data_IF_744914309423
#
_entry.id   IF_744914309423
#
_cell.length_a   1.000
_cell.length_b   1.000
_cell.length_c   1.000
_cell.angle_alpha   90.00
_cell.angle_beta   90.00
_cell.angle_gamma   90.00
#
_symmetry.space_group_name_H-M   'P 1'
#
loop_
_entity.id
_entity.type
_entity.pdbx_description
1 polymer ?
#
# COMPACT_ATOMS: atom_id res chain seq x y z
N UNK A 1 -16.58 -4.73 -4.93
CA UNK A 1 -15.74 -4.41 -3.76
C UNK A 1 -15.84 -3.36 -2.76
N UNK A 2 -16.27 -3.44 -1.69
CA UNK A 2 -16.82 -1.84 -1.29
C UNK A 2 -15.62 -0.90 -0.70
N UNK A 3 -15.59 0.00 -1.75
CA UNK A 3 -14.76 1.54 -1.63
C UNK A 3 -14.90 1.86 -0.51
N UNK A 4 -13.64 3.08 0.22
CA UNK A 4 -14.14 3.85 1.44
C UNK A 4 -14.81 4.81 1.28
N UNK A 5 -15.69 4.80 2.74
CA UNK A 5 -16.82 5.89 2.14
C UNK A 5 -18.03 5.30 2.39
N UNK A 6 -18.04 3.88 2.29
CA UNK A 6 -19.52 3.14 1.94
C UNK A 6 -20.07 3.03 4.12
N UNK A 7 -21.42 2.86 3.82
CA UNK A 7 -21.93 3.09 4.90
C UNK A 7 -22.66 1.43 5.26
N UNK A 8 -22.80 0.74 6.26
CA UNK A 8 -23.05 -0.33 6.68
C UNK A 8 -22.52 -1.47 6.38
N UNK A 9 -21.75 -1.46 5.45
CA UNK A 9 -20.59 -2.43 5.35
C UNK A 9 -18.67 -2.47 5.52
N UNK A 10 -18.05 -2.98 5.26
CA UNK A 10 -16.52 -3.36 5.70
C UNK A 10 -15.77 -3.15 3.99
N UNK A 11 -15.53 -1.34 4.10
CA UNK A 11 -14.88 -1.19 2.98
C UNK A 11 -13.45 -1.62 2.64
N UNK A 12 -12.76 -1.84 1.57
CA UNK A 12 -11.50 -2.36 1.39
C UNK A 12 -10.43 -1.58 2.15
N UNK A 13 -9.26 -2.07 2.89
CA UNK A 13 -8.70 -1.32 4.02
C UNK A 13 -7.17 -1.88 3.66
N UNK A 14 -6.46 -1.07 3.27
CA UNK A 14 -4.92 -1.62 3.43
C UNK A 14 -4.34 -0.84 5.52
N UNK A 15 -3.89 -2.29 5.78
CA UNK A 15 -3.52 -1.87 7.23
C UNK A 15 -2.23 -2.60 6.72
N UNK A 16 -0.93 -1.60 7.15
CA UNK A 16 0.30 -2.46 7.49
C UNK A 16 0.99 -2.21 8.67
N UNK A 17 2.06 -3.24 9.11
CA UNK A 17 2.74 -2.63 10.33
C UNK A 17 3.87 -2.37 10.71
N UNK A 18 3.60 -1.67 12.13
CA UNK A 18 5.35 -0.15 11.94
C UNK A 18 6.21 -0.36 11.59
N UNK A 19 7.09 -0.22 10.75
CA UNK A 19 8.67 -0.28 10.97
C UNK A 19 9.22 0.81 11.31
N UNK A 20 10.15 0.96 12.20
CA UNK A 20 10.93 2.26 12.78
C UNK A 20 11.53 3.07 11.53
N UNK A 21 12.23 2.06 10.70
CA UNK A 21 12.77 2.68 9.72
C UNK A 21 12.54 3.02 8.53
N UNK A 22 10.69 3.27 8.45
CA UNK A 22 10.24 3.58 7.12
C UNK A 22 9.08 4.66 7.68
N UNK A 23 8.67 5.38 7.33
CA UNK A 23 7.61 6.44 7.71
C UNK A 23 6.65 6.30 6.46
N UNK A 24 4.98 6.23 6.68
CA UNK A 24 4.39 5.59 5.57
C UNK A 24 3.54 7.13 5.42
N UNK A 25 3.09 7.04 3.69
CA UNK A 25 2.32 8.55 3.62
C UNK A 25 0.65 7.79 3.66
N UNK A 26 -0.42 8.18 3.41
CA UNK A 26 -1.83 8.47 3.70
C UNK A 26 -1.92 6.93 2.45
N UNK A 27 -2.70 6.28 2.50
CA UNK A 27 -3.09 5.42 1.90
C UNK A 27 -3.85 6.11 0.50
N UNK A 28 -3.84 5.87 -0.92
CA UNK A 28 -4.41 6.51 -2.03
C UNK A 28 -5.33 5.24 -2.48
N UNK A 29 -6.56 5.73 -2.92
CA UNK A 29 -7.21 4.82 -3.47
C UNK A 29 -7.98 5.53 -4.79
N UNK A 30 -8.61 4.70 -5.56
CA UNK A 30 -8.67 5.16 -6.92
C UNK A 30 -10.18 5.69 -6.69
N UNK A 31 -11.03 6.33 -7.79
CA UNK A 31 -11.72 6.76 -7.81
C UNK A 31 -12.86 5.54 -7.81
N UNK A 32 -13.85 5.66 -6.88
CA UNK A 32 -15.17 4.17 -6.91
C UNK A 32 -16.45 4.78 -7.71
N UNK A 33 -16.98 3.89 -8.36
CA UNK A 33 -18.16 3.68 -8.89
C UNK A 33 -19.34 3.38 -8.02
N UNK A 34 -20.36 4.10 -8.35
CA UNK A 34 -21.26 4.05 -7.36
C UNK A 34 -22.38 2.98 -7.73
N UNK A 35 -22.69 1.75 -7.26
CA UNK A 35 -23.55 0.76 -7.58
C UNK A 35 -24.77 0.93 -6.96
N UNK A 36 -25.94 0.97 -7.93
CA UNK A 36 -26.81 0.55 -7.43
C UNK A 36 -27.64 -0.49 -7.25
N UNK A 37 -28.30 -1.02 -5.88
CA UNK A 37 -28.58 -2.09 -5.59
C UNK A 37 -29.97 -2.45 -5.89
N UNK A 38 -30.88 -3.08 -6.61
CA UNK A 38 -32.18 -2.52 -6.66
C UNK A 38 -32.57 -3.58 -5.60
N UNK A 39 -32.23 -4.87 -5.41
CA UNK A 39 -33.06 -5.07 -4.29
C UNK A 39 -33.21 -4.92 -3.08
N UNK A 40 -32.63 -4.06 -2.54
CA UNK A 40 -32.47 -3.10 -1.15
C UNK A 40 -32.12 -1.38 -1.12
N UNK A 41 -32.52 -1.29 -2.58
CA UNK A 41 -32.60 0.03 -2.99
C UNK A 41 -31.56 1.24 -2.37
N UNK A 42 -30.37 0.52 -2.41
CA UNK A 42 -29.15 1.39 -2.38
C UNK A 42 -28.31 1.64 -3.20
N UNK A 43 -27.73 2.81 -2.75
CA UNK A 43 -26.18 3.21 -3.81
C UNK A 43 -25.07 3.30 -2.55
N UNK A 44 -24.06 2.51 -3.22
CA UNK A 44 -22.64 1.99 -2.52
C UNK A 44 -21.60 2.20 -3.29
N UNK A 45 -20.65 3.06 -3.17
CA UNK A 45 -19.21 3.16 -3.67
C UNK A 45 -18.42 1.72 -4.01
N UNK A 46 -18.14 1.02 -4.84
CA UNK A 46 -17.41 0.04 -5.26
C UNK A 46 -16.46 0.40 -6.16
N UNK A 47 -15.27 -0.68 -5.58
CA UNK A 47 -14.29 -1.47 -6.77
C UNK A 47 -14.94 -2.22 -7.27
N UNK A 48 -14.55 -2.10 -9.09
CA UNK A 48 -14.92 -3.68 -9.72
C UNK A 48 -13.70 -3.94 -10.86
N UNK A 49 -13.74 -5.26 -11.04
CA UNK A 49 -12.67 -5.18 -12.10
C UNK A 49 -11.33 -5.40 -11.41
N UNK A 50 -10.36 -4.89 -12.05
CA UNK A 50 -8.94 -4.63 -11.73
C UNK A 50 -9.00 -3.18 -11.30
N UNK A 51 -8.38 -2.60 -9.63
CA UNK A 51 -7.64 -1.68 -9.90
C UNK A 51 -6.59 -1.63 -8.63
N UNK A 52 -5.98 -0.65 -8.51
CA UNK A 52 -4.76 -0.52 -7.87
C UNK A 52 -5.25 0.57 -6.37
N UNK A 53 -4.21 0.49 -5.24
CA UNK A 53 -4.29 0.76 -4.25
C UNK A 53 -2.60 1.40 -3.65
N UNK A 54 -2.37 2.24 -3.59
CA UNK A 54 -0.77 2.91 -3.66
C UNK A 54 -0.93 2.91 -1.98
N UNK A 55 0.09 2.82 -1.56
CA UNK A 55 0.95 3.64 -0.27
C UNK A 55 2.33 3.84 -0.25
N UNK A 56 2.87 5.13 -0.48
CA UNK A 56 4.00 5.97 -0.68
C UNK A 56 4.71 5.65 1.18
N UNK A 57 6.29 5.01 0.86
CA UNK A 57 7.08 4.21 2.13
C UNK A 57 8.29 5.44 2.04
N UNK A 58 8.42 6.28 3.16
CA UNK A 58 9.62 6.75 2.97
C UNK A 58 10.72 5.98 3.95
N UNK A 59 11.93 5.57 3.42
CA UNK A 59 13.23 5.34 4.52
C UNK A 59 13.85 6.41 5.16
N UNK A 60 14.33 6.27 6.45
CA UNK A 60 14.59 7.00 7.24
C UNK A 60 15.79 7.56 6.52
N UNK A 61 16.20 9.04 6.78
CA UNK A 61 17.31 9.68 6.16
C UNK A 61 18.14 10.21 7.26
N UNK A 62 18.11 9.28 8.77
CA UNK A 62 19.14 9.29 9.28
C UNK A 62 20.93 8.78 9.08
N UNK A 63 21.41 9.65 9.47
CA UNK A 63 22.76 8.89 9.27
C UNK A 63 23.12 7.85 10.11
N UNK A 64 22.47 7.71 11.38
CA UNK A 64 22.81 6.20 11.73
C UNK A 64 22.27 5.24 11.33
N UNK A 65 20.97 5.53 10.62
CA UNK A 65 20.06 4.51 9.52
C UNK A 65 20.83 3.87 8.42
N UNK A 66 21.38 5.28 7.74
CA UNK A 66 21.95 4.85 6.51
C UNK A 66 23.53 4.27 6.79
N UNK A 67 24.38 4.83 7.94
CA UNK A 67 25.63 3.85 8.63
C UNK A 67 25.28 2.33 8.71
N UNK A 68 24.28 1.71 8.90
CA UNK A 68 23.68 0.90 9.31
C UNK A 68 23.43 -0.34 8.50
N UNK A 69 23.48 -0.18 7.06
CA UNK A 69 23.04 -0.86 6.25
C UNK A 69 23.87 -2.15 5.36
N UNK A 70 25.67 -1.59 5.92
CA UNK A 70 26.76 -2.40 5.43
C UNK A 70 26.79 -1.41 3.92
N UNK A 71 27.67 -2.78 3.13
CA UNK A 71 27.83 -2.68 2.19
C UNK A 71 26.84 -3.29 0.68
N UNK A 72 26.08 -4.31 1.36
CA UNK A 72 25.50 -5.40 0.02
C UNK A 72 23.72 -4.90 0.82
N UNK A 73 23.76 -3.65 1.46
CA UNK A 73 22.37 -3.08 1.59
C UNK A 73 21.57 -4.06 2.83
N UNK A 74 20.57 -3.36 3.37
CA UNK A 74 19.77 -4.04 3.87
C UNK A 74 18.31 -4.52 3.99
N UNK A 75 17.72 -6.32 4.08
CA UNK A 75 16.72 -6.46 3.85
C UNK A 75 16.02 -5.57 4.78
N UNK A 76 14.34 -5.32 4.87
CA UNK A 76 13.35 -5.00 6.12
C UNK A 76 11.92 -5.96 5.53
N UNK A 77 11.79 -6.78 6.29
CA UNK A 77 10.08 -7.46 5.75
C UNK A 77 9.78 -6.08 5.91
N UNK A 78 8.42 -6.30 5.29
CA UNK A 78 7.39 -5.48 5.50
C UNK A 78 6.36 -6.24 5.31
N UNK A 79 5.04 -5.91 6.49
CA UNK A 79 4.12 -6.92 6.36
C UNK A 79 2.92 -5.73 6.95
N UNK A 80 1.74 -7.25 6.53
CA UNK A 80 0.49 -5.94 6.60
C UNK A 80 -0.42 -6.94 6.45
N UNK A 81 -1.82 -6.50 6.58
CA UNK A 81 -3.26 -7.46 5.77
C UNK A 81 -3.93 -6.21 4.88
N UNK A 82 -4.64 -6.92 3.96
CA UNK A 82 -5.82 -6.22 3.07
C UNK A 82 -7.27 -6.69 3.86
N UNK A 83 -7.95 -5.73 4.84
CA UNK A 83 -9.05 -5.86 4.74
C UNK A 83 -10.07 -5.63 4.01
N UNK A 84 -11.32 -6.40 3.96
CA UNK A 84 -12.03 -5.98 2.93
C UNK A 84 -13.07 -7.07 2.66
N UNK A 85 -14.36 -6.83 2.32
CA UNK A 85 -15.88 -7.15 2.20
C UNK A 85 -16.16 -6.64 0.56
N UNK A 86 -16.59 -7.79 -0.07
CA UNK A 86 -16.28 -8.61 -1.42
C UNK A 86 -18.26 -9.01 -1.73
N UNK A 87 -18.94 -8.06 -2.97
CA UNK A 87 -19.93 -9.33 -3.26
C UNK A 87 -19.81 -9.64 -4.71
N UNK A 88 -20.22 -10.80 -5.14
CA UNK A 88 -20.79 -11.03 -6.52
C UNK A 88 -21.98 -10.32 -6.99
N UNK A 89 -22.27 -10.81 -8.58
CA UNK A 89 -23.57 -10.60 -8.60
C UNK A 89 -24.89 -10.79 -7.85
N UNK A 90 -24.56 -11.73 -6.54
CA UNK A 90 -26.04 -12.85 -5.98
C UNK A 90 -25.72 -12.49 -4.31
N UNK A 91 -24.44 -12.92 -3.91
CA UNK A 91 -23.82 -13.01 -3.07
C UNK A 91 -22.99 -11.63 -2.92
N UNK A 92 -23.24 -11.20 -1.26
CA UNK A 92 -22.14 -10.72 -0.22
C UNK A 92 -21.66 -11.29 0.99
N UNK A 93 -20.40 -11.44 0.49
CA UNK A 93 -19.62 -12.02 1.20
C UNK A 93 -19.34 -11.38 2.82
N UNK A 94 -18.95 -12.57 3.76
CA UNK A 94 -18.93 -11.69 4.93
C UNK A 94 -17.29 -10.82 4.74
N UNK A 95 -16.62 -9.95 5.81
CA UNK A 95 -15.91 -9.62 5.96
C UNK A 95 -14.78 -10.27 6.32
N UNK A 96 -13.53 -10.55 5.84
CA UNK A 96 -12.07 -11.07 5.73
C UNK A 96 -11.38 -10.16 5.35
N UNK A 97 -10.04 -10.83 5.78
CA UNK A 97 -8.37 -10.36 5.47
C UNK A 97 -7.44 -11.23 5.29
N UNK A 98 -6.89 -11.12 4.02
CA UNK A 98 -5.20 -11.39 3.60
C UNK A 98 -4.26 -10.95 4.18
N UNK A 99 -3.32 -11.63 4.32
CA UNK A 99 -1.83 -11.11 5.05
C UNK A 99 -1.05 -10.42 4.01
N UNK A 100 -0.07 -9.83 3.81
CA UNK A 100 0.56 -9.26 3.23
C UNK A 100 2.19 -8.64 3.52
N UNK A 101 3.05 -9.17 2.60
CA UNK A 101 4.76 -9.54 3.18
C UNK A 101 5.35 -9.45 1.88
N UNK A 102 5.97 -8.19 1.60
CA UNK A 102 7.13 -7.56 1.07
C UNK A 102 8.60 -8.10 1.83
N UNK A 103 9.57 -7.92 0.31
CA UNK A 103 10.82 -7.87 1.04
C UNK A 103 11.42 -6.93 0.46
N UNK A 104 12.36 -5.60 0.85
CA UNK A 104 12.46 -4.68 0.55
C UNK A 104 13.93 -4.34 1.28
N UNK A 105 14.72 -4.50 -0.09
CA UNK A 105 16.56 -4.26 0.19
C UNK A 105 16.82 -2.71 0.00
N UNK A 106 17.40 -2.09 1.07
CA UNK A 106 17.97 -0.68 1.05
C UNK A 106 19.35 -0.93 0.87
N UNK A 107 19.27 -0.57 -0.24
CA UNK A 107 21.21 -0.24 -0.34
C UNK A 107 21.88 0.98 0.21
N UNK A 108 23.12 1.08 0.87
CA UNK A 108 23.97 2.63 1.15
C UNK A 108 23.54 3.76 -0.03
N UNK A 109 23.52 4.92 0.18
CA UNK A 109 23.77 5.52 -0.85
C UNK A 109 24.85 5.33 -1.59
N UNK A 110 24.98 5.56 -2.76
CA UNK A 110 26.34 5.67 -3.66
C UNK A 110 26.88 7.04 -3.64
N UNK A 111 27.79 6.78 -3.30
CA UNK A 111 29.48 8.19 -2.70
C UNK A 111 30.24 8.06 -3.44
N UNK A 112 30.03 7.02 -4.60
CA UNK A 112 31.45 7.11 -5.80
C UNK A 112 31.10 8.52 -6.51
N UNK A 113 31.65 9.42 -7.04
CA UNK A 113 31.80 10.29 -7.57
C UNK A 113 31.77 10.09 -9.14
N UNK A 114 31.02 10.53 -9.74
CA UNK A 114 30.23 10.28 -11.18
C UNK A 114 31.32 10.12 -12.13
N UNK A 115 31.61 9.33 -13.12
CA UNK A 115 32.79 9.46 -14.05
C UNK A 115 32.59 11.09 -15.06
N UNK A 116 34.09 11.03 -15.22
CA UNK A 116 34.75 12.44 -15.56
C UNK A 116 33.34 12.44 -16.95
N UNK A 117 33.50 11.58 -17.52
CA UNK A 117 32.62 11.97 -19.01
C UNK A 117 31.25 12.29 -19.02
N UNK A 118 30.68 11.64 -17.40
CA UNK A 118 29.37 12.56 -17.59
C UNK A 118 28.68 13.24 -16.38
N UNK A 119 29.88 13.45 -16.21
CA UNK A 119 29.66 15.29 -14.92
C UNK A 119 29.62 16.44 -16.07
N UNK A 120 28.06 17.25 -15.95
CA UNK A 120 27.77 18.18 -16.48
C UNK A 120 28.99 19.21 -16.22
N UNK A 121 29.12 19.68 -17.88
CA UNK A 121 30.44 20.85 -17.58
C UNK A 121 29.83 22.05 -17.06
#
# INVERSE_FOLDING_TARGET
MYAPGVQGYKPIQLVMDAIPQMERKPVTYPQPNILYRPAIKENVPVFEGTFRIDQDAKVSSTAEFWGSLGKEGKTFTVTGKLEYQACDKTICYLPTSVPLKWQVQVFPLDRTRAPVEIRHK
#
